data_IF_534180145322
#
_entry.id   IF_534180145322
#
_cell.length_a   1.000
_cell.length_b   1.000
_cell.length_c   1.000
_cell.angle_alpha   90.00
_cell.angle_beta   90.00
_cell.angle_gamma   90.00
#
_symmetry.space_group_name_H-M   'P 1'
#
loop_
_entity.id
_entity.type
_entity.pdbx_description
1 polymer ?
#
# COMPACT_ATOMS: atom_id res chain seq x y z
N UNK A 1 -8.86 35.36 1.20
CA UNK A 1 -7.85 35.15 -0.46
C UNK A 1 -8.86 34.59 -1.30
N UNK A 2 -8.23 35.63 -2.54
CA UNK A 2 -9.14 35.27 -3.94
C UNK A 2 -8.98 34.38 -4.69
N UNK A 3 -10.08 33.75 -4.75
CA UNK A 3 -10.04 32.53 -5.97
C UNK A 3 -9.21 32.81 -7.42
N UNK A 4 -9.18 33.93 -7.67
CA UNK A 4 -7.58 33.72 -8.61
C UNK A 4 -6.83 32.96 -8.92
N UNK A 5 -6.28 33.17 -7.15
CA UNK A 5 -4.79 32.48 -7.20
C UNK A 5 -4.70 30.93 -7.42
N UNK A 6 -5.98 30.53 -6.61
CA UNK A 6 -6.44 28.78 -6.99
C UNK A 6 -7.10 28.77 -8.28
N UNK A 7 -7.21 29.65 -9.15
CA UNK A 7 -7.48 29.15 -10.76
C UNK A 7 -5.63 29.62 -11.87
N UNK A 8 -4.94 30.20 -11.03
CA UNK A 8 -4.12 30.22 -11.65
C UNK A 8 -3.65 29.46 -11.47
N UNK A 9 -2.72 28.71 -10.00
CA UNK A 9 -1.69 28.19 -9.68
C UNK A 9 -1.64 26.74 -9.98
N UNK A 10 -2.95 26.29 -10.20
CA UNK A 10 -3.20 24.88 -10.83
C UNK A 10 -2.40 23.64 -9.35
N UNK A 11 -2.54 24.47 -8.21
CA UNK A 11 -2.08 23.47 -6.59
C UNK A 11 -2.59 22.53 -7.28
N UNK A 12 -2.08 20.86 -7.48
CA UNK A 12 -2.87 19.83 -7.03
C UNK A 12 -2.72 19.23 -5.87
N UNK A 13 -3.89 19.59 -5.40
CA UNK A 13 -4.20 19.23 -3.77
C UNK A 13 -5.01 18.17 -4.33
N UNK A 14 -4.42 16.74 -3.56
CA UNK A 14 -5.47 15.51 -3.13
C UNK A 14 -6.80 15.81 -2.01
N UNK A 15 -7.63 15.06 -2.94
CA UNK A 15 -8.94 15.02 -2.01
C UNK A 15 -8.60 13.99 -0.89
N UNK A 16 -9.65 14.67 -0.54
CA UNK A 16 -9.54 13.60 1.12
C UNK A 16 -9.46 12.40 1.22
N UNK A 17 -10.34 11.57 0.11
CA UNK A 17 -10.41 10.50 -0.67
C UNK A 17 -9.11 9.96 -1.45
N UNK A 18 -8.60 10.98 -1.65
CA UNK A 18 -7.16 10.23 -2.22
C UNK A 18 -5.97 10.07 -1.38
N UNK A 19 -6.03 11.07 -0.40
CA UNK A 19 -4.99 11.23 0.63
C UNK A 19 -5.21 9.84 1.51
N UNK A 20 -6.98 9.65 1.59
CA UNK A 20 -6.93 8.24 2.36
C UNK A 20 -6.52 6.88 1.57
N UNK A 21 -6.56 7.09 0.71
CA UNK A 21 -6.27 5.89 -0.25
C UNK A 21 -4.65 5.68 -0.16
N UNK A 22 -4.21 6.80 -0.44
CA UNK A 22 -2.91 6.97 -0.23
C UNK A 22 -2.49 6.17 1.13
N UNK A 23 -2.91 6.92 2.16
CA UNK A 23 -2.65 6.20 3.38
C UNK A 23 -2.92 4.81 3.64
N UNK A 24 -4.08 4.44 3.21
CA UNK A 24 -4.69 2.87 2.95
C UNK A 24 -3.68 2.19 2.13
N UNK A 25 -2.52 2.62 1.23
CA UNK A 25 -1.78 1.51 0.48
C UNK A 25 -0.58 1.84 1.58
N UNK A 26 0.18 2.59 1.80
CA UNK A 26 1.15 2.91 2.66
C UNK A 26 1.19 2.08 4.04
N UNK A 27 -0.27 2.28 4.69
CA UNK A 27 -0.43 1.06 5.93
C UNK A 27 -0.26 0.03 5.12
N UNK A 28 -1.25 -1.13 4.18
CA UNK A 28 -0.87 -2.22 3.67
C UNK A 28 0.87 -2.86 3.50
N UNK A 29 1.31 -1.81 2.74
CA UNK A 29 2.73 -1.99 2.63
C UNK A 29 3.68 -2.21 3.84
N UNK A 30 3.81 -1.22 4.54
CA UNK A 30 4.08 -2.19 5.82
C UNK A 30 4.10 -2.66 6.45
N UNK A 31 2.68 -3.04 6.77
CA UNK A 31 2.15 -4.05 7.79
C UNK A 31 2.54 -5.27 6.66
N UNK A 32 1.97 -5.53 5.78
CA UNK A 32 2.89 -6.77 5.05
C UNK A 32 4.40 -7.00 5.10
N UNK A 33 5.07 -6.15 4.95
CA UNK A 33 6.55 -6.09 4.93
C UNK A 33 7.09 -6.63 6.51
N UNK A 34 6.35 -5.50 7.52
CA UNK A 34 6.28 -6.04 9.05
C UNK A 34 6.39 -7.91 9.14
N UNK A 35 4.64 -7.97 8.71
CA UNK A 35 4.65 -9.89 9.04
C UNK A 35 6.15 -10.49 7.86
N UNK A 36 5.88 -10.39 7.05
CA UNK A 36 6.93 -10.95 6.30
C UNK A 36 8.42 -10.79 6.48
N UNK A 37 8.77 -10.17 7.63
CA UNK A 37 10.07 -9.48 8.29
C UNK A 37 10.37 -11.09 9.49
N UNK A 38 8.91 -11.36 10.08
CA UNK A 38 8.64 -12.08 11.37
C UNK A 38 8.64 -13.83 10.47
N UNK A 39 8.18 -13.97 9.51
CA UNK A 39 7.52 -15.07 9.24
C UNK A 39 9.10 -15.46 8.00
N UNK A 40 9.43 -14.91 7.06
CA UNK A 40 10.14 -15.75 5.64
C UNK A 40 12.11 -15.38 6.52
N UNK A 41 12.41 -16.76 6.16
CA UNK A 41 13.55 -17.08 6.66
C UNK A 41 14.94 -17.07 5.32
N UNK A 42 14.66 -16.73 4.52
CA UNK A 42 15.30 -16.72 3.10
C UNK A 42 16.26 -15.91 3.16
N UNK A 43 16.62 -15.54 1.88
CA UNK A 43 17.83 -14.54 1.88
C UNK A 43 16.90 -13.04 1.64
N UNK A 44 18.20 -11.93 2.24
CA UNK A 44 17.59 -10.95 2.41
C UNK A 44 17.59 -10.41 0.51
N UNK A 45 16.61 -9.45 -0.21
CA UNK A 45 17.41 -9.10 -1.75
C UNK A 45 16.52 -7.88 -1.87
N UNK A 46 16.57 -7.29 -2.90
CA UNK A 46 16.59 -5.65 -2.54
C UNK A 46 15.30 -5.07 -2.16
N UNK A 47 13.96 -6.15 -2.10
CA UNK A 47 12.62 -5.78 -1.63
C UNK A 47 11.97 -6.28 -0.52
N UNK A 48 13.14 -6.92 0.41
CA UNK A 48 13.09 -7.10 1.57
C UNK A 48 13.29 -8.83 1.80
N UNK A 49 12.82 -9.64 2.94
CA UNK A 49 13.28 -10.96 3.27
C UNK A 49 12.65 -12.10 2.36
N UNK A 50 12.71 -12.81 1.34
CA UNK A 50 12.18 -13.91 0.49
C UNK A 50 11.90 -14.95 1.58
N UNK A 51 10.48 -15.73 1.71
CA UNK A 51 10.61 -16.89 1.91
C UNK A 51 11.24 -18.14 1.69
N UNK A 52 12.01 -18.83 2.72
CA UNK A 52 13.00 -20.08 2.51
C UNK A 52 11.76 -21.41 1.63
N UNK A 53 10.87 -21.69 2.22
CA UNK A 53 9.84 -22.41 1.99
C UNK A 53 8.43 -22.08 1.38
N UNK A 54 8.19 -23.25 1.23
CA UNK A 54 6.82 -22.92 0.51
C UNK A 54 5.83 -22.80 1.46
N UNK A 55 5.90 -23.05 2.43
CA UNK A 55 4.88 -22.85 3.90
C UNK A 55 5.06 -21.12 4.26
N UNK A 56 6.20 -20.65 4.25
CA UNK A 56 6.49 -19.47 4.28
C UNK A 56 5.68 -18.46 4.03
N UNK A 57 6.03 -19.00 2.35
CA UNK A 57 4.88 -18.51 1.09
C UNK A 57 3.46 -18.68 1.13
N UNK A 58 3.15 -19.69 1.57
CA UNK A 58 1.59 -20.01 1.68
C UNK A 58 1.33 -18.97 3.58
N UNK A 59 2.58 -18.80 4.20
CA UNK A 59 1.63 -17.57 5.07
C UNK A 59 1.66 -16.52 4.76
N UNK A 60 2.46 -15.83 4.09
CA UNK A 60 2.67 -14.28 3.78
C UNK A 60 1.62 -13.94 2.44
N UNK A 61 1.04 -15.15 1.78
CA UNK A 61 -0.24 -14.74 0.58
C UNK A 61 -1.34 -14.71 1.08
N UNK A 62 -1.45 -15.27 2.77
CA UNK A 62 -2.84 -15.82 3.51
C UNK A 62 -2.94 -14.02 4.27
N UNK A 63 -1.89 -13.83 4.58
CA UNK A 63 -1.84 -12.47 5.26
C UNK A 63 -1.92 -11.34 4.87
N UNK A 64 -1.14 -10.94 3.54
CA UNK A 64 -1.65 -10.23 2.08
C UNK A 64 -3.35 -10.36 1.64
N UNK A 65 -3.60 -11.57 1.42
CA UNK A 65 -5.14 -11.09 1.45
C UNK A 65 -6.45 -11.28 2.34
N UNK A 66 -5.62 -11.15 3.58
CA UNK A 66 -6.70 -10.54 4.87
C UNK A 66 -6.06 -9.13 5.32
N UNK A 67 -5.20 -8.70 4.91
CA UNK A 67 -4.71 -7.07 5.14
C UNK A 67 -5.82 -6.85 3.75
N UNK A 68 -5.47 -6.70 2.44
CA UNK A 68 -6.05 -6.28 1.60
C UNK A 68 -7.96 -6.36 1.58
N UNK A 69 -8.23 -7.28 2.01
CA UNK A 69 -9.45 -7.47 2.46
C UNK A 69 -10.13 -6.82 3.95
N UNK A 70 -9.06 -6.87 4.36
CA UNK A 70 -9.69 -5.67 5.60
C UNK A 70 -9.45 -4.40 5.69
N UNK A 71 -8.20 -3.99 4.97
CA UNK A 71 -8.36 -2.03 5.05
C UNK A 71 -9.51 -2.17 3.85
N UNK A 72 -9.41 -2.61 2.63
CA UNK A 72 -10.49 -2.59 1.61
C UNK A 72 -11.89 -2.48 2.14
N UNK A 73 -12.13 -3.19 3.46
CA UNK A 73 -13.44 -2.95 4.07
C UNK A 73 -13.47 -2.04 4.95
N UNK A 74 -12.88 -1.60 5.68
CA UNK A 74 -12.46 -0.59 6.62
C UNK A 74 -12.58 0.63 5.72
N UNK A 75 -12.30 0.76 4.31
CA UNK A 75 -12.66 1.94 3.72
C UNK A 75 -13.54 2.24 2.35
N UNK A 76 -14.24 0.90 2.43
CA UNK A 76 -15.21 0.36 1.32
C UNK A 76 -16.62 1.61 0.60
N UNK A 77 -16.32 2.73 1.76
CA UNK A 77 -16.93 4.11 1.89
C UNK A 77 -16.53 5.09 0.64
N UNK A 78 -15.09 4.92 0.64
CA UNK A 78 -14.28 6.00 0.13
C UNK A 78 -14.03 5.62 -1.01
N UNK A 79 -13.18 4.24 -1.56
CA UNK A 79 -12.98 3.59 -2.23
C UNK A 79 -12.93 2.21 -2.76
N UNK A 80 -12.82 1.74 -3.94
CA UNK A 80 -13.09 0.61 -4.27
C UNK A 80 -11.76 -0.45 -3.80
N UNK A 81 -11.95 -1.57 -4.23
CA UNK A 81 -10.80 -2.46 -3.83
C UNK A 81 -9.88 -2.37 -5.18
N UNK A 82 -10.04 -2.37 -6.00
CA UNK A 82 -9.44 -2.21 -6.92
C UNK A 82 -8.75 -0.81 -7.33
N UNK A 83 -9.10 0.25 -6.63
CA UNK A 83 -8.13 1.65 -6.83
C UNK A 83 -7.05 1.29 -5.81
N UNK A 84 -7.53 0.70 -4.22
CA UNK A 84 -6.11 -0.12 -3.40
C UNK A 84 -5.07 -0.45 -3.91
N UNK A 85 -5.74 -1.67 -5.32
CA UNK A 85 -4.96 -2.64 -5.66
C UNK A 85 -3.93 -1.86 -6.48
N UNK A 86 -4.09 -0.71 -7.13
CA UNK A 86 -3.72 0.44 -8.34
C UNK A 86 -2.64 0.92 -7.47
N UNK A 87 -2.86 1.81 -6.36
CA UNK A 87 -2.83 2.73 -5.73
C UNK A 87 -0.99 1.83 -4.68
N UNK A 88 -1.43 0.50 -4.18
CA UNK A 88 -0.51 -0.33 -3.46
C UNK A 88 0.73 -0.51 -4.76
N UNK A 89 0.52 -1.22 -5.82
CA UNK A 89 1.30 -0.85 -7.01
C UNK A 89 2.24 0.22 -7.57
N UNK A 90 1.22 1.62 -6.83
CA UNK A 90 2.30 2.93 -7.04
C UNK A 90 2.98 2.84 -5.48
N UNK A 91 2.57 2.75 -4.60
CA UNK A 91 3.54 3.27 -3.38
C UNK A 91 4.67 1.97 -3.28
N UNK A 92 4.59 0.92 -3.84
CA UNK A 92 6.03 -0.07 -4.46
C UNK A 92 6.51 0.50 -4.90
N UNK A 93 6.52 0.41 -5.87
CA UNK A 93 6.93 1.20 -7.16
C UNK A 93 7.87 2.65 -6.32
N UNK A 94 7.07 3.12 -5.93
CA UNK A 94 7.77 4.82 -5.60
C UNK A 94 8.61 4.51 -4.27
N UNK A 95 8.54 3.49 -3.37
CA UNK A 95 8.89 3.12 -2.36
C UNK A 95 10.20 2.06 -2.94
N UNK A 96 10.70 1.49 -3.63
CA UNK A 96 12.00 1.03 -4.69
C UNK A 96 13.28 2.32 -4.39
N UNK A 97 14.26 1.97 -3.86
CA UNK A 97 15.05 2.89 -3.94
C UNK A 97 15.76 2.50 -5.64
N UNK A 98 15.89 3.51 -6.56
CA UNK A 98 16.22 3.97 -7.79
C UNK A 98 17.65 3.10 -7.90
#
# INVERSE_FOLDING_TARGET
MSGFADQYLCTFRLTPAEAALRQAAERYVSEAEAYDRTVCTGPIGKDGILPATPRERAQINRNANFLLTRIAGEHAHLFSRSELLREIGRVDRLGAPA
#
